data_IF_853518708100
#
_entry.id   IF_853518708100
#
_cell.length_a   1.000
_cell.length_b   1.000
_cell.length_c   1.000
_cell.angle_alpha   90.00
_cell.angle_beta   90.00
_cell.angle_gamma   90.00
#
_symmetry.space_group_name_H-M   'P 1'
#
loop_
_entity.id
_entity.type
_entity.pdbx_description
1 polymer ?
#
# COMPACT_ATOMS: atom_id res chain seq x y z
N UNK A 1 3.30 -2.12 21.53
CA UNK A 1 4.84 -2.51 20.44
C UNK A 1 5.75 -3.69 21.28
N UNK A 2 5.45 -5.10 20.42
CA UNK A 2 6.17 -5.93 20.54
C UNK A 2 7.13 -6.69 19.69
N UNK A 3 8.85 -6.21 20.01
CA UNK A 3 9.76 -6.46 19.73
C UNK A 3 9.17 -8.04 18.97
N UNK A 4 9.77 -8.40 18.16
CA UNK A 4 10.51 -9.80 17.62
C UNK A 4 11.84 -10.23 17.36
N UNK A 5 12.55 -10.38 18.08
CA UNK A 5 14.21 -10.48 17.73
C UNK A 5 14.03 -11.51 17.28
N UNK A 6 14.39 -11.69 16.33
CA UNK A 6 15.23 -12.52 14.75
C UNK A 6 15.30 -12.43 13.77
N UNK A 7 14.60 -11.43 13.20
CA UNK A 7 14.26 -10.75 11.89
C UNK A 7 15.19 -9.31 11.53
N UNK A 8 15.89 -8.51 11.02
CA UNK A 8 15.91 -7.04 10.68
C UNK A 8 15.01 -6.55 9.73
N UNK A 9 13.58 -7.54 9.75
CA UNK A 9 12.77 -7.14 8.33
C UNK A 9 11.66 -6.11 9.33
N UNK A 10 11.86 -4.82 8.66
CA UNK A 10 10.57 -3.65 8.30
C UNK A 10 9.62 -4.78 8.31
N UNK A 11 8.95 -5.03 9.73
CA UNK A 11 7.59 -5.45 9.39
C UNK A 11 6.43 -4.31 8.87
N UNK A 12 6.05 -4.59 7.67
CA UNK A 12 5.19 -3.50 7.08
C UNK A 12 3.74 -2.60 7.79
N UNK A 13 3.65 -1.50 7.73
CA UNK A 13 2.61 -1.21 7.92
C UNK A 13 1.54 -1.77 7.37
N UNK A 14 0.46 -2.61 7.68
CA UNK A 14 -0.99 -2.86 7.27
C UNK A 14 -1.80 -1.78 7.00
N UNK A 15 -2.25 -1.48 6.01
CA UNK A 15 -2.81 -0.01 5.72
C UNK A 15 -4.04 -0.34 4.37
N UNK A 16 -5.35 0.48 4.51
CA UNK A 16 -6.42 -0.11 4.09
C UNK A 16 -6.67 1.23 2.66
N UNK A 17 -6.72 0.20 1.44
CA UNK A 17 -6.59 0.50 0.18
C UNK A 17 -8.40 0.48 -0.22
N UNK A 18 -8.61 2.37 -0.74
CA UNK A 18 -9.60 1.67 -1.52
C UNK A 18 -9.43 2.58 -3.08
N UNK A 19 -9.91 1.20 -4.12
CA UNK A 19 -9.95 1.93 -5.43
C UNK A 19 -10.56 2.79 -6.01
N UNK A 20 -10.53 3.01 -7.17
CA UNK A 20 -11.23 4.39 -8.03
C UNK A 20 -13.06 3.94 -7.26
N UNK A 21 -13.12 2.66 -7.57
CA UNK A 21 -15.18 2.13 -7.27
C UNK A 21 -15.03 2.06 -5.93
N UNK A 22 -14.34 2.57 -5.05
CA UNK A 22 -14.46 2.84 -3.34
C UNK A 22 -14.34 1.35 -2.33
N UNK A 23 -14.04 0.33 -3.70
CA UNK A 23 -13.51 -1.23 -2.87
C UNK A 23 -12.46 -1.16 -2.63
N UNK A 24 -12.75 -2.01 -0.76
CA UNK A 24 -11.75 -1.80 -0.15
C UNK A 24 -10.48 -3.44 -0.11
N UNK A 25 -9.20 -2.91 0.15
CA UNK A 25 -8.52 -3.89 -0.19
C UNK A 25 -7.24 -3.70 0.92
N UNK A 26 -7.06 -4.73 1.57
CA UNK A 26 -6.37 -4.88 2.87
C UNK A 26 -4.62 -5.14 2.01
N UNK A 27 -3.72 -4.26 2.00
CA UNK A 27 -2.24 -4.23 1.40
C UNK A 27 -1.52 -3.92 3.05
N UNK A 28 -0.08 -3.98 2.46
CA UNK A 28 1.04 -3.52 3.09
C UNK A 28 1.68 -2.58 2.74
N UNK A 29 2.25 -1.56 3.80
CA UNK A 29 2.71 -0.56 3.12
C UNK A 29 4.28 -0.94 3.47
N UNK A 30 5.77 -1.02 2.62
CA UNK A 30 6.52 -1.52 3.44
C UNK A 30 7.64 -0.93 2.90
N UNK A 31 8.87 -0.35 3.38
CA UNK A 31 9.97 0.35 3.15
C UNK A 31 11.15 -0.64 2.61
N UNK A 32 11.50 -0.15 1.93
CA UNK A 32 12.44 -1.17 1.21
C UNK A 32 13.96 -0.13 0.99
N UNK A 33 14.90 -0.77 1.35
CA UNK A 33 16.33 -0.21 1.49
C UNK A 33 16.59 -0.56 0.09
N UNK A 34 16.89 -0.01 -1.14
CA UNK A 34 17.82 0.01 -1.80
C UNK A 34 19.36 0.23 -1.59
N UNK A 35 20.03 0.08 -3.02
CA UNK A 35 21.84 0.57 -2.54
C UNK A 35 22.07 1.47 -2.02
N UNK A 36 20.99 2.74 -2.69
CA UNK A 36 21.20 4.16 -2.62
C UNK A 36 20.01 5.11 -2.49
N UNK A 37 19.07 4.29 -2.11
CA UNK A 37 17.51 4.63 -1.97
C UNK A 37 16.51 3.86 -1.80
N UNK A 38 15.76 4.68 -0.95
CA UNK A 38 14.68 4.20 0.02
C UNK A 38 13.18 4.37 -0.86
N UNK A 39 12.54 3.41 -0.91
CA UNK A 39 10.96 3.23 -1.72
C UNK A 39 10.46 2.91 -0.55
N UNK A 40 8.90 3.19 -0.83
CA UNK A 40 7.94 2.68 -0.05
C UNK A 40 7.06 2.10 -1.38
N UNK A 41 6.24 0.85 -1.02
CA UNK A 41 5.58 -0.18 -1.84
C UNK A 41 4.23 -0.47 -1.30
N UNK A 42 3.36 -0.47 -1.68
CA UNK A 42 1.92 -1.19 -1.46
C UNK A 42 2.10 -2.60 -1.89
N UNK A 43 2.28 -3.42 -1.09
CA UNK A 43 2.64 -5.01 -1.19
C UNK A 43 1.87 -6.24 -1.02
N UNK A 44 2.17 -7.30 -1.33
CA UNK A 44 1.11 -8.50 -0.82
C UNK A 44 -0.07 -8.73 -1.63
N UNK A 45 -1.24 -7.70 -1.81
CA UNK A 45 -2.43 -7.91 -3.02
C UNK A 45 -2.78 -6.72 -3.80
N UNK A 46 -1.11 -6.34 -4.14
CA UNK A 46 -1.39 -4.80 -4.86
C UNK A 46 -1.79 -5.58 -6.96
N UNK A 47 -1.74 -6.93 -6.88
CA UNK A 47 -1.88 -7.45 -8.12
C UNK A 47 -3.62 -8.02 -8.08
N UNK A 48 -3.93 -7.89 -6.83
CA UNK A 48 -5.38 -8.16 -6.83
C UNK A 48 -6.41 -6.85 -7.70
N UNK A 49 -5.83 -5.54 -6.86
CA UNK A 49 -5.97 -4.23 -7.03
C UNK A 49 -5.96 -3.78 -8.36
N UNK A 50 -5.04 -3.87 -9.37
CA UNK A 50 -4.66 -3.93 -10.46
C UNK A 50 -5.22 -5.00 -11.28
N UNK A 51 -5.77 -6.15 -11.18
CA UNK A 51 -6.62 -7.17 -11.95
C UNK A 51 -8.59 -6.58 -11.79
N UNK A 52 -8.75 -6.15 -10.75
CA UNK A 52 -9.90 -5.69 -9.93
C UNK A 52 -10.42 -4.33 -10.77
N UNK A 53 -9.45 -3.43 -11.45
CA UNK A 53 -9.31 -2.36 -11.78
C UNK A 53 -8.85 -2.64 -13.51
N UNK A 54 -8.93 -3.46 -13.78
CA UNK A 54 -7.62 -3.53 -15.38
C UNK A 54 -6.93 -2.71 -15.79
N UNK A 55 -5.78 -2.28 -14.78
CA UNK A 55 -4.90 -1.31 -14.84
C UNK A 55 -3.95 -2.05 -15.39
N UNK A 56 -3.19 -1.34 -16.63
CA UNK A 56 -1.96 -1.36 -17.32
C UNK A 56 -0.30 -0.77 -17.07
N UNK A 57 -0.19 -1.22 -17.53
CA UNK A 57 1.25 -0.69 -17.73
C UNK A 57 1.67 0.88 -18.39
N UNK A 58 1.54 1.95 -18.02
CA UNK A 58 1.65 3.29 -18.00
C UNK A 58 0.41 3.87 -18.16
N UNK A 59 -0.07 3.21 -17.17
CA UNK A 59 -2.20 3.54 -16.50
C UNK A 59 -1.33 4.73 -15.63
N UNK A 60 -1.50 6.54 -15.48
CA UNK A 60 -1.38 7.08 -14.48
C UNK A 60 -2.69 6.98 -13.83
N UNK A 61 -2.16 6.86 -11.89
CA UNK A 61 -3.20 7.09 -11.16
C UNK A 61 -2.62 8.01 -9.96
N UNK A 62 -3.82 8.85 -9.57
CA UNK A 62 -3.18 9.36 -8.66
C UNK A 62 -3.41 8.56 -6.78
N UNK A 63 -2.82 8.87 -6.28
CA UNK A 63 -2.38 7.82 -4.55
C UNK A 63 -2.48 9.33 -3.79
N UNK A 64 -3.55 8.88 -2.96
CA UNK A 64 -3.87 9.67 -2.31
C UNK A 64 -3.68 8.88 -0.47
N UNK A 65 -3.63 9.75 0.54
CA UNK A 65 -3.04 8.97 1.87
C UNK A 65 -4.38 9.80 2.53
N UNK A 66 -5.00 8.89 3.56
CA UNK A 66 -6.24 9.70 4.76
C UNK A 66 -6.11 8.71 5.99
N UNK A 67 -6.76 9.08 7.13
CA UNK A 67 -6.56 8.53 8.19
C UNK A 67 -8.58 7.85 8.37
N UNK A 68 -8.24 6.67 8.73
CA UNK A 68 -9.78 5.98 9.27
C UNK A 68 -9.93 5.99 10.68
N UNK A 69 -10.87 5.80 11.56
CA UNK A 69 -11.36 5.49 12.70
C UNK A 69 -10.05 4.98 13.28
N UNK A 70 -9.87 5.55 14.42
CA UNK A 70 -8.71 5.29 14.91
C UNK A 70 -7.03 5.16 14.61
N UNK A 71 -7.09 6.37 13.79
CA UNK A 71 -5.89 6.82 13.08
C UNK A 71 -5.24 5.63 12.42
N UNK A 72 -5.77 4.63 11.58
CA UNK A 72 -5.67 3.53 10.80
C UNK A 72 -5.08 4.22 9.29
N UNK A 73 -4.11 4.22 9.10
CA UNK A 73 -3.29 4.88 7.83
C UNK A 73 -4.08 4.04 6.59
N UNK A 74 -4.69 4.78 5.35
CA UNK A 74 -5.57 4.72 4.24
C UNK A 74 -4.81 5.14 3.54
N UNK A 75 -5.15 4.26 2.27
CA UNK A 75 -4.73 5.11 0.83
C UNK A 75 -5.94 5.02 -0.09
N UNK A 76 -6.19 5.79 -1.02
CA UNK A 76 -7.44 5.99 -2.05
C UNK A 76 -6.67 6.37 -3.22
N UNK A 77 -7.04 5.24 -4.22
CA UNK A 77 -6.55 5.72 -5.50
C UNK A 77 -7.81 5.85 -6.44
N UNK A 78 -7.38 6.85 -7.46
CA UNK A 78 -8.10 7.53 -8.09
C UNK A 78 -7.40 8.01 -9.87
N UNK A 79 -8.98 6.94 -10.70
CA UNK A 79 -8.27 7.16 -12.05
C UNK A 79 -8.07 8.80 -12.37
N UNK A 80 -7.01 9.40 -13.32
CA UNK A 80 -7.07 10.36 -14.07
C UNK A 80 -8.24 9.84 -15.29
#
# INVERSE_FOLDING_TARGET
MTKDAKTNKFKGIPVLVLDPNLKEFNLVLKRWEMSNSITYNLTHRWYDVVKCNNFQVGDVVQLWSFRRLSDQLGFAIVKL
#
